data_IF_522128807715
#
_entry.id   IF_522128807715
#
_cell.length_a   1.000
_cell.length_b   1.000
_cell.length_c   1.000
_cell.angle_alpha   90.00
_cell.angle_beta   90.00
_cell.angle_gamma   90.00
#
_symmetry.space_group_name_H-M   'P 1'
#
loop_
_entity.id
_entity.type
_entity.pdbx_description
1 polymer ?
#
# COMPACT_ATOMS: atom_id res chain seq x y z
N UNK A 1 2.22 -17.80 -58.71
CA UNK A 1 2.97 -17.54 -57.74
C UNK A 1 2.95 -16.61 -57.14
N UNK A 2 3.70 -16.60 -55.40
CA UNK A 2 4.18 -15.14 -54.68
C UNK A 2 2.83 -14.63 -53.73
N UNK A 3 2.65 -15.41 -52.51
CA UNK A 3 2.11 -14.78 -51.45
C UNK A 3 3.09 -13.52 -51.07
N UNK A 4 1.99 -12.36 -50.45
CA UNK A 4 2.87 -11.59 -49.36
C UNK A 4 1.44 -11.47 -48.54
N UNK A 5 0.91 -12.25 -47.86
CA UNK A 5 0.12 -11.45 -46.00
C UNK A 5 0.94 -10.86 -45.43
N UNK A 6 0.37 -9.43 -45.12
CA UNK A 6 1.20 -8.82 -44.40
C UNK A 6 0.31 -9.21 -43.11
N UNK A 7 0.78 -9.97 -41.88
CA UNK A 7 0.62 -9.82 -41.32
C UNK A 7 1.00 -8.74 -40.36
N UNK A 8 0.49 -7.81 -39.81
CA UNK A 8 0.38 -6.29 -39.47
C UNK A 8 0.01 -6.98 -37.58
N UNK A 9 1.16 -7.79 -37.10
CA UNK A 9 1.43 -8.30 -35.37
C UNK A 9 2.31 -7.15 -34.94
N UNK A 10 1.75 -6.53 -34.15
CA UNK A 10 2.89 -5.35 -33.95
C UNK A 10 2.14 -4.55 -32.55
N UNK A 11 1.05 -4.69 -32.23
CA UNK A 11 0.21 -3.86 -31.68
C UNK A 11 -0.73 -4.85 -30.16
N UNK A 12 0.42 -5.42 -29.62
CA UNK A 12 0.26 -6.10 -28.83
C UNK A 12 0.71 -5.19 -27.54
N UNK A 13 0.47 -4.32 -27.32
CA UNK A 13 1.08 -2.63 -26.39
C UNK A 13 1.16 -4.21 -24.99
N UNK A 14 2.13 -4.66 -24.59
CA UNK A 14 1.98 -5.36 -23.04
C UNK A 14 1.56 -3.68 -22.22
N UNK A 15 0.17 -4.06 -21.62
CA UNK A 15 0.27 -2.67 -20.83
C UNK A 15 0.97 -4.12 -19.38
N UNK A 16 1.96 -3.76 -19.15
CA UNK A 16 2.81 -4.05 -18.06
C UNK A 16 2.40 -2.38 -16.68
N UNK A 17 0.83 -3.12 -16.59
CA UNK A 17 0.53 -2.40 -15.04
C UNK A 17 1.67 -3.42 -13.89
N UNK A 18 2.29 -2.27 -13.73
CA UNK A 18 3.74 -2.53 -12.54
C UNK A 18 2.31 -2.60 -11.74
N UNK A 19 1.77 -3.64 -11.51
CA UNK A 19 1.08 -4.11 -10.00
C UNK A 19 2.16 -3.83 -8.88
N UNK A 20 1.87 -2.49 -8.53
CA UNK A 20 3.43 -2.62 -7.37
C UNK A 20 2.35 -2.53 -6.38
N UNK A 21 2.53 -4.28 -5.29
CA UNK A 21 2.02 -5.03 -4.45
C UNK A 21 2.51 -4.14 -3.74
N UNK A 22 1.82 -4.21 -2.56
CA UNK A 22 2.46 -3.20 -0.90
C UNK A 22 3.46 -4.37 -0.76
N UNK A 23 4.68 -3.43 -0.07
CA UNK A 23 5.25 -4.78 0.68
C UNK A 23 5.02 -4.80 2.18
N UNK A 24 4.16 -5.90 2.61
CA UNK A 24 3.78 -5.94 4.27
C UNK A 24 4.77 -5.90 5.33
N UNK A 25 5.90 -6.82 4.85
CA UNK A 25 7.06 -6.44 5.51
C UNK A 25 7.42 -5.73 6.31
N UNK A 26 7.80 -4.39 5.61
CA UNK A 26 7.98 -2.98 5.16
C UNK A 26 6.88 -2.33 6.54
N UNK A 27 5.69 -2.64 6.11
CA UNK A 27 4.48 -2.13 7.08
C UNK A 27 4.49 -2.58 8.58
N UNK A 28 5.15 -3.57 8.41
CA UNK A 28 5.01 -4.83 9.86
C UNK A 28 5.83 -4.08 10.92
N UNK A 29 7.13 -4.22 10.26
CA UNK A 29 8.26 -3.75 10.70
C UNK A 29 8.52 -1.99 11.09
N UNK A 30 7.54 -1.02 10.83
CA UNK A 30 8.27 0.22 11.30
C UNK A 30 6.47 0.82 11.78
N UNK A 31 6.74 1.84 12.91
CA UNK A 31 5.91 2.84 13.49
C UNK A 31 5.10 3.88 12.44
N UNK A 32 3.99 4.17 11.58
CA UNK A 32 3.42 4.39 10.80
C UNK A 32 3.11 5.94 11.78
N UNK A 33 3.25 7.04 11.07
CA UNK A 33 2.68 8.37 11.49
C UNK A 33 1.41 8.67 10.63
N UNK A 34 0.37 9.17 10.50
CA UNK A 34 -0.50 9.82 9.93
C UNK A 34 -0.37 10.82 9.24
N UNK A 35 -0.15 11.02 8.26
CA UNK A 35 -0.26 12.45 7.16
C UNK A 35 -0.97 13.18 6.99
N UNK A 36 -1.87 12.46 6.11
CA UNK A 36 -3.41 13.22 5.53
C UNK A 36 -4.41 12.13 4.89
N UNK A 37 -5.60 12.43 4.73
CA UNK A 37 -6.46 11.74 4.24
C UNK A 37 -7.38 10.84 5.51
N UNK A 38 -7.71 9.30 4.78
CA UNK A 38 -8.15 8.28 5.92
C UNK A 38 -7.43 8.38 7.48
N UNK A 39 -7.81 8.25 8.11
CA UNK A 39 -7.10 7.90 9.45
C UNK A 39 -7.82 6.58 9.91
N UNK A 40 -6.88 5.84 10.37
CA UNK A 40 -7.43 4.32 10.41
C UNK A 40 -7.78 3.93 12.20
N UNK A 41 -7.20 4.83 12.70
CA UNK A 41 -7.83 5.32 14.30
C UNK A 41 -7.77 6.73 14.82
N UNK A 42 -8.10 6.93 16.04
CA UNK A 42 -8.45 8.16 17.07
C UNK A 42 -7.10 9.04 16.86
N UNK A 43 -5.26 7.66 17.65
CA UNK A 43 -4.32 8.55 17.24
C UNK A 43 -3.53 8.76 16.34
N UNK A 44 -2.39 9.44 16.21
CA UNK A 44 -1.43 9.24 15.22
C UNK A 44 -0.85 8.69 14.65
N UNK A 45 -0.64 7.76 15.13
CA UNK A 45 0.68 6.25 15.35
C UNK A 45 -0.35 5.19 15.40
N UNK A 46 0.54 4.51 14.38
CA UNK A 46 0.10 3.15 13.56
C UNK A 46 1.51 2.06 14.12
N UNK A 47 1.27 1.11 14.81
CA UNK A 47 2.48 0.06 15.23
C UNK A 47 1.65 -1.12 15.54
N UNK A 48 2.44 -2.13 14.17
CA UNK A 48 1.76 -3.35 14.68
C UNK A 48 2.99 -4.13 15.39
N UNK A 49 3.93 -3.82 16.01
CA UNK A 49 5.31 -4.59 16.67
C UNK A 49 4.82 -4.26 18.07
N UNK A 50 4.14 -3.57 18.67
CA UNK A 50 3.94 -3.11 20.41
C UNK A 50 3.37 -3.26 20.44
N UNK A 51 2.63 -3.41 19.91
CA UNK A 51 0.41 -3.23 20.18
C UNK A 51 -0.01 -4.40 19.88
N UNK A 52 -0.78 -5.03 21.14
CA UNK A 52 -2.12 -5.85 20.40
C UNK A 52 -3.07 -5.29 19.98
N UNK A 53 -3.40 -3.54 19.66
CA UNK A 53 -3.95 -3.24 19.15
C UNK A 53 -4.10 -2.87 17.34
N UNK A 54 -3.23 -2.87 16.92
CA UNK A 54 -3.29 -3.22 15.78
C UNK A 54 -2.27 -4.29 14.77
N UNK A 55 -3.27 -4.86 14.01
CA UNK A 55 -2.72 -5.83 13.39
C UNK A 55 -2.99 -6.07 12.10
N UNK A 56 -1.99 -6.57 11.28
CA UNK A 56 -2.28 -6.64 9.85
C UNK A 56 -1.97 -7.96 9.47
N UNK A 57 -2.74 -8.22 8.41
CA UNK A 57 -3.14 -9.95 8.06
C UNK A 57 -3.79 -9.30 6.61
N UNK A 58 -2.31 -10.16 5.90
CA UNK A 58 -2.33 -10.07 4.42
C UNK A 58 -2.11 -8.47 3.86
N UNK A 59 -3.22 -7.82 3.31
CA UNK A 59 -3.35 -6.19 2.95
C UNK A 59 -4.06 -5.64 4.32
N UNK A 60 -4.77 -6.43 5.17
CA UNK A 60 -6.11 -5.62 6.09
C UNK A 60 -5.35 -5.09 7.16
N UNK A 61 -5.69 -3.96 7.56
CA UNK A 61 -5.54 -3.63 8.76
C UNK A 61 -6.74 -3.54 10.17
N UNK A 62 -6.35 -4.29 10.91
CA UNK A 62 -7.34 -4.59 11.77
C UNK A 62 -6.97 -3.50 12.74
N UNK A 63 -7.73 -2.78 13.57
CA UNK A 63 -7.90 -2.11 14.92
C UNK A 63 -8.46 -3.03 16.13
N UNK A 64 -8.44 -3.51 17.09
CA UNK A 64 -9.17 -4.21 18.11
C UNK A 64 -9.88 -5.69 16.80
N UNK A 65 -9.18 -5.89 16.31
CA UNK A 65 -10.13 -6.63 15.59
C UNK A 65 -10.91 -7.20 14.54
N UNK A 66 -11.57 -5.48 14.57
CA UNK A 66 -12.39 -4.87 13.71
C UNK A 66 -11.29 -3.92 12.31
N UNK A 67 -11.72 -4.51 10.82
CA UNK A 67 -11.21 -4.30 9.93
C UNK A 67 -11.78 -3.02 9.42
N UNK A 68 -10.19 -2.08 9.35
CA UNK A 68 -10.59 -0.48 9.09
C UNK A 68 -10.09 0.08 7.38
N UNK A 69 -9.26 -0.98 6.93
CA UNK A 69 -8.90 -0.12 5.68
C UNK A 69 -7.66 -1.35 4.81
N UNK A 70 -7.44 -1.65 3.63
CA UNK A 70 -5.89 -2.14 3.10
C UNK A 70 -5.31 -1.28 2.43
N UNK A 71 -3.86 -1.97 3.16
CA UNK A 71 -2.67 -1.41 2.46
C UNK A 71 -2.60 -1.68 0.97
N UNK A 72 -2.19 -0.45 0.31
CA UNK A 72 -2.69 -0.31 -1.08
C UNK A 72 -1.37 -0.04 -2.00
N UNK A 73 -0.22 0.39 -0.88
CA UNK A 73 1.03 0.90 -1.90
C UNK A 73 1.82 0.84 -0.90
N UNK A 74 2.96 1.09 -0.53
CA UNK A 74 4.48 1.67 0.17
C UNK A 74 5.59 1.58 -0.82
N UNK A 75 5.94 2.80 -0.22
CA UNK A 75 7.53 3.30 -0.81
C UNK A 75 8.67 3.32 0.24
N UNK A 76 9.55 2.61 0.11
CA UNK A 76 10.26 2.46 1.69
C UNK A 76 11.69 3.64 1.38
N UNK A 77 11.97 4.19 0.33
CA UNK A 77 12.51 4.89 -0.32
C UNK A 77 11.89 6.81 0.06
N UNK A 78 10.78 6.87 -0.02
CA UNK A 78 9.78 8.14 0.29
C UNK A 78 9.53 7.85 1.47
N UNK A 79 9.76 7.10 2.56
CA UNK A 79 9.18 5.89 3.95
C UNK A 79 6.90 6.45 3.47
N UNK A 80 6.92 6.32 2.96
CA UNK A 80 5.25 6.90 2.82
C UNK A 80 4.33 4.81 3.01
N UNK A 81 3.33 4.79 3.38
CA UNK A 81 2.02 3.90 2.99
C UNK A 81 0.99 4.28 2.27
N UNK A 82 0.69 4.14 1.91
CA UNK A 82 -1.13 4.46 1.48
C UNK A 82 -1.93 3.10 1.73
N UNK A 83 -3.24 3.88 2.14
CA UNK A 83 -4.30 2.85 2.56
C UNK A 83 -5.29 3.23 2.02
N UNK A 84 -6.27 2.25 2.01
CA UNK A 84 -7.83 2.46 1.42
C UNK A 84 -9.07 2.18 2.10
N UNK A 85 -9.33 2.76 2.95
CA UNK A 85 -11.10 1.98 3.59
C UNK A 85 -11.67 1.89 2.81
N UNK A 86 -12.63 0.97 3.23
CA UNK A 86 -13.78 -0.06 2.73
C UNK A 86 -14.96 1.32 2.33
N UNK A 87 -14.92 2.14 2.38
CA UNK A 87 -15.63 3.24 1.96
C UNK A 87 -15.11 4.02 0.66
N UNK A 88 -13.59 3.48 0.50
CA UNK A 88 -12.96 4.50 -1.03
C UNK A 88 -12.47 4.97 -0.63
N UNK A 89 -11.89 5.86 0.98
CA UNK A 89 -11.00 7.02 0.90
C UNK A 89 -9.74 6.55 0.79
N UNK A 90 -9.10 7.10 0.65
CA UNK A 90 -7.33 7.39 1.00
C UNK A 90 -6.70 7.94 1.90
N UNK A 91 -5.45 7.57 2.97
CA UNK A 91 -4.88 7.78 3.15
C UNK A 91 -3.46 7.76 3.38
N UNK A 92 -3.01 8.65 3.87
CA UNK A 92 -0.87 8.20 3.49
C UNK A 92 -0.83 8.29 5.01
N UNK A 93 0.69 7.75 5.40
CA UNK A 93 1.45 7.73 6.31
C UNK A 93 2.55 8.03 6.03
N UNK A 94 3.15 8.05 6.90
CA UNK A 94 5.14 8.66 6.94
C UNK A 94 5.27 7.98 8.20
N UNK A 95 6.70 6.85 7.50
CA UNK A 95 7.14 5.96 8.66
C UNK A 95 8.55 6.80 9.07
N UNK A 96 7.94 6.73 10.52
CA UNK A 96 8.81 7.77 11.48
C UNK A 96 10.16 7.85 11.70
N UNK A 97 11.17 6.59 11.31
CA UNK A 97 12.24 6.59 10.46
C UNK A 97 12.90 8.00 10.15
N UNK A 98 11.53 8.60 8.97
CA UNK A 98 12.19 9.42 8.32
C UNK A 98 12.36 10.61 9.28
N UNK A 99 12.29 10.94 10.73
CA UNK A 99 12.67 11.99 11.40
C UNK A 99 13.87 12.25 12.03
N UNK A 100 14.41 10.69 12.32
CA UNK A 100 15.59 10.64 12.79
C UNK A 100 17.13 10.59 12.15
N UNK A 101 16.78 11.11 10.55
CA UNK A 101 18.27 11.76 9.68
C UNK A 101 18.60 12.70 10.14
#
# INVERSE_FOLDING_TARGET
MSIRKIISVCALVSLFFSCHHADLNYVQSNLWQWDSGYKIGDGDFVDFDASAYYKLSHDTIFRESIPKCIVVWTDAKNYEMKVKSFTGQTGLYINTEAFTK
#
